data_IF_298100518087
#
_entry.id   IF_298100518087
#
_cell.length_a   1.000
_cell.length_b   1.000
_cell.length_c   1.000
_cell.angle_alpha   90.00
_cell.angle_beta   90.00
_cell.angle_gamma   90.00
#
_symmetry.space_group_name_H-M   'P 1'
#
loop_
_entity.id
_entity.type
_entity.pdbx_description
1 polymer ?
#
# COMPACT_ATOMS: atom_id res chain seq x y z
N UNK A 1 9.88 28.23 -7.47
CA UNK A 1 10.46 26.77 -7.27
C UNK A 1 9.53 25.95 -6.22
N UNK A 2 8.65 24.92 -6.52
CA UNK A 2 7.66 24.17 -5.76
C UNK A 2 7.83 23.86 -4.98
N UNK A 3 6.79 24.48 -3.79
CA UNK A 3 6.45 23.90 -2.53
C UNK A 3 5.91 22.79 -2.55
N UNK A 4 6.57 22.14 -1.61
CA UNK A 4 6.25 20.51 -1.64
C UNK A 4 5.37 20.39 -0.19
N UNK A 5 4.72 20.69 0.20
CA UNK A 5 3.28 20.72 1.37
C UNK A 5 3.34 18.76 1.35
N UNK A 6 4.17 18.68 2.09
CA UNK A 6 2.98 16.76 2.38
C UNK A 6 2.30 17.32 4.07
N UNK A 7 1.43 16.60 4.07
CA UNK A 7 0.66 16.17 5.07
C UNK A 7 0.67 15.54 6.23
N UNK A 8 0.95 16.30 7.13
CA UNK A 8 0.77 15.49 8.59
C UNK A 8 -0.23 14.05 9.08
N UNK A 9 -0.21 13.11 9.91
CA UNK A 9 -1.14 12.87 10.31
C UNK A 9 -1.06 12.89 11.40
N UNK A 10 -2.20 13.45 12.48
CA UNK A 10 -2.50 13.76 13.65
C UNK A 10 -2.04 12.35 15.08
N UNK A 11 -1.83 13.42 16.10
CA UNK A 11 -2.12 12.92 17.59
C UNK A 11 -1.69 11.77 18.19
N UNK A 12 -0.52 11.94 19.13
CA UNK A 12 -0.88 11.59 20.50
C UNK A 12 -0.12 12.40 21.46
N UNK A 13 -1.04 12.95 22.20
CA UNK A 13 -0.43 14.02 23.52
C UNK A 13 0.61 13.26 24.28
N UNK A 14 2.05 13.85 24.63
CA UNK A 14 2.86 13.94 25.44
C UNK A 14 3.34 15.10 25.63
N UNK A 15 3.50 15.21 26.86
CA UNK A 15 4.10 16.37 26.89
C UNK A 15 5.55 17.00 27.05
N UNK A 16 5.96 17.79 26.21
CA UNK A 16 7.37 18.54 26.18
C UNK A 16 7.76 19.20 27.39
N UNK A 17 8.16 18.48 28.41
CA UNK A 17 8.69 18.81 29.62
C UNK A 17 10.11 18.80 28.76
N UNK A 18 10.62 20.32 29.04
CA UNK A 18 11.77 21.01 28.89
C UNK A 18 12.96 20.29 29.30
N UNK A 19 13.69 19.25 28.80
CA UNK A 19 14.92 18.59 29.31
C UNK A 19 16.13 18.97 28.33
N UNK A 20 16.37 20.08 28.69
CA UNK A 20 18.25 20.50 28.30
C UNK A 20 18.82 19.47 28.02
N UNK A 21 19.06 19.00 26.66
CA UNK A 21 20.51 17.59 27.03
C UNK A 21 21.35 18.06 27.11
N UNK A 22 21.94 17.97 27.97
CA UNK A 22 23.59 17.79 28.60
C UNK A 22 23.97 16.74 27.34
N UNK A 23 24.97 16.98 26.36
CA UNK A 23 24.94 16.01 25.79
C UNK A 23 26.38 14.69 26.61
N UNK A 24 25.61 13.49 26.66
CA UNK A 24 26.86 12.09 26.52
C UNK A 24 27.24 12.44 24.75
N UNK A 25 28.70 11.85 24.36
CA UNK A 25 29.18 11.62 23.34
C UNK A 25 28.63 10.14 22.44
N UNK A 26 27.81 9.94 23.72
CA UNK A 26 27.37 8.44 23.06
C UNK A 26 25.44 8.40 22.40
N UNK A 27 25.27 9.80 22.76
CA UNK A 27 23.79 9.40 22.36
C UNK A 27 23.74 9.97 20.63
N UNK A 28 25.28 10.30 19.54
CA UNK A 28 25.88 10.56 18.28
C UNK A 28 25.75 8.85 17.71
N UNK A 29 25.97 7.84 18.58
CA UNK A 29 25.93 6.86 17.57
C UNK A 29 24.34 6.07 17.27
N UNK A 30 23.66 6.45 18.83
CA UNK A 30 22.80 6.04 19.22
C UNK A 30 21.34 6.67 18.28
N UNK A 31 21.85 7.90 18.28
CA UNK A 31 20.91 8.95 17.52
C UNK A 31 20.96 8.73 15.71
N UNK A 32 22.16 8.60 15.06
CA UNK A 32 22.84 7.91 13.78
C UNK A 32 21.82 6.32 13.31
N UNK A 33 21.88 5.48 14.62
CA UNK A 33 21.68 4.19 14.10
C UNK A 33 19.69 4.04 14.17
N UNK A 34 19.13 5.35 15.30
CA UNK A 34 17.73 5.14 14.72
C UNK A 34 17.63 6.07 13.57
N UNK A 35 17.86 6.95 12.80
CA UNK A 35 17.65 7.48 11.82
C UNK A 35 18.16 6.61 10.49
N UNK A 36 19.08 5.27 10.51
CA UNK A 36 18.98 4.26 9.80
C UNK A 36 17.49 3.65 9.91
N UNK A 37 17.58 3.07 11.02
CA UNK A 37 16.33 2.41 11.04
C UNK A 37 14.78 2.87 10.40
N UNK A 38 14.93 4.11 10.55
CA UNK A 38 13.67 5.33 10.29
C UNK A 38 13.79 5.28 8.24
N UNK A 39 14.45 5.04 8.05
CA UNK A 39 14.87 5.15 6.37
C UNK A 39 14.54 3.82 5.38
N UNK A 40 14.75 2.47 6.54
CA UNK A 40 14.76 1.49 5.76
C UNK A 40 13.72 0.66 5.91
N UNK A 41 12.72 0.60 6.48
CA UNK A 41 10.98 0.73 6.08
C UNK A 41 10.24 0.87 5.16
N UNK A 42 10.95 2.40 4.88
CA UNK A 42 9.94 2.52 3.45
C UNK A 42 10.70 1.69 2.25
N UNK A 43 11.63 1.79 2.20
CA UNK A 43 12.61 0.94 0.77
C UNK A 43 12.29 -0.47 0.88
N UNK A 44 12.38 -0.82 1.79
CA UNK A 44 12.16 -2.58 1.80
C UNK A 44 10.92 -2.56 1.23
N UNK A 45 9.86 -1.57 1.73
CA UNK A 45 8.58 -1.91 1.47
C UNK A 45 8.14 -1.90 -0.03
N UNK A 46 8.46 -1.03 -0.75
CA UNK A 46 8.96 -0.73 -2.07
C UNK A 46 9.03 -1.98 -3.06
N UNK A 47 10.06 -2.42 -2.44
CA UNK A 47 11.26 -3.54 -3.04
C UNK A 47 10.11 -4.71 -3.13
N UNK A 48 9.02 -4.52 -2.44
CA UNK A 48 8.75 -6.05 -2.07
C UNK A 48 6.62 -5.82 -2.82
N UNK A 49 6.67 -4.75 -3.05
CA UNK A 49 5.30 -4.30 -3.45
C UNK A 49 5.92 -4.35 -5.27
N UNK A 50 6.52 -4.85 -5.91
CA UNK A 50 7.29 -5.39 -7.21
C UNK A 50 6.49 -6.24 -8.40
N UNK A 51 6.20 -7.26 -7.47
CA UNK A 51 5.19 -8.35 -8.06
C UNK A 51 3.21 -8.16 -8.09
N UNK A 52 2.85 -7.26 -7.08
CA UNK A 52 1.65 -6.10 -7.08
C UNK A 52 1.81 -5.31 -7.97
N UNK A 53 2.94 -4.16 -8.44
CA UNK A 53 2.83 -3.49 -9.65
C UNK A 53 3.08 -4.00 -11.09
N UNK A 54 3.42 -5.38 -11.16
CA UNK A 54 3.40 -6.14 -12.09
C UNK A 54 2.34 -6.39 -12.70
N UNK A 55 0.93 -7.14 -11.26
CA UNK A 55 0.26 -8.22 -11.40
C UNK A 55 -1.12 -7.07 -11.95
N UNK A 56 -1.23 -6.22 -10.71
CA UNK A 56 -2.77 -5.68 -10.01
C UNK A 56 -2.84 -4.79 -11.64
N UNK A 57 -1.82 -3.34 -12.55
CA UNK A 57 -2.54 -2.77 -13.59
C UNK A 57 -3.42 -3.48 -14.59
N UNK A 58 -3.25 -4.93 -14.74
CA UNK A 58 -4.00 -5.75 -15.65
C UNK A 58 -5.73 -5.77 -15.36
N UNK A 59 -5.88 -5.31 -14.15
CA UNK A 59 -7.51 -5.18 -13.73
C UNK A 59 -7.98 -3.91 -13.74
N UNK A 60 -7.11 -2.79 -13.67
CA UNK A 60 -7.77 -1.63 -13.33
C UNK A 60 -8.55 -1.02 -14.27
N UNK A 61 -8.38 -1.35 -15.40
CA UNK A 61 -9.40 -0.95 -16.47
C UNK A 61 -10.90 -1.70 -16.51
N UNK A 62 -11.37 -2.58 -16.13
CA UNK A 62 -12.24 -3.18 -15.76
C UNK A 62 -12.65 -2.62 -14.61
N UNK A 63 -11.72 -2.49 -13.18
CA UNK A 63 -12.21 -1.78 -11.83
C UNK A 63 -12.38 -0.41 -11.85
N UNK A 64 -12.00 0.34 -13.07
CA UNK A 64 -12.41 1.76 -12.94
C UNK A 64 -13.22 2.32 -14.20
N UNK A 65 -14.17 1.16 -14.69
CA UNK A 65 -15.11 0.81 -15.78
C UNK A 65 -14.78 1.02 -17.26
N UNK A 66 -13.61 1.00 -17.40
CA UNK A 66 -13.44 1.36 -19.08
C UNK A 66 -13.54 0.02 -19.61
N UNK A 67 -13.44 -1.09 -18.75
CA UNK A 67 -14.10 -2.25 -19.64
C UNK A 67 -15.11 -2.84 -18.76
N UNK A 68 -16.61 -3.49 -19.95
CA UNK A 68 -17.59 -4.45 -18.74
C UNK A 68 -17.62 -5.64 -18.25
N UNK A 69 -15.96 -6.36 -18.54
CA UNK A 69 -15.52 -7.89 -18.04
C UNK A 69 -14.19 -7.36 -18.26
N UNK A 70 -13.40 -8.13 -17.09
CA UNK A 70 -12.16 -8.63 -16.44
C UNK A 70 -11.00 -9.29 -17.68
N UNK A 71 -9.90 -8.48 -18.50
CA UNK A 71 -9.17 -9.28 -19.08
C UNK A 71 -8.86 -11.00 -18.67
N UNK A 72 -8.39 -11.91 -19.10
CA UNK A 72 -8.18 -12.96 -18.97
C UNK A 72 -6.50 -12.98 -18.46
N UNK A 73 -6.20 -11.65 -18.74
CA UNK A 73 -4.45 -11.47 -18.00
C UNK A 73 -4.95 -11.02 -16.52
N UNK A 74 -5.78 -9.99 -16.08
CA UNK A 74 -6.56 -9.51 -14.83
C UNK A 74 -6.89 -11.21 -14.18
N UNK A 75 -8.01 -11.56 -14.88
CA UNK A 75 -8.05 -13.12 -13.48
C UNK A 75 -6.79 -13.65 -13.22
N UNK A 76 -6.44 -14.19 -14.71
CA UNK A 76 -5.11 -14.91 -14.33
C UNK A 76 -3.46 -14.50 -13.56
N UNK A 77 -4.02 -12.67 -13.29
CA UNK A 77 -2.88 -12.10 -11.96
C UNK A 77 -3.32 -11.91 -10.75
N UNK A 78 -5.26 -11.77 -10.61
CA UNK A 78 -5.74 -12.24 -9.50
C UNK A 78 -5.68 -13.37 -8.65
N UNK A 79 -5.71 -14.81 -9.65
CA UNK A 79 -4.90 -15.97 -8.79
C UNK A 79 -3.45 -15.99 -8.31
N UNK A 80 -2.82 -15.45 -8.68
CA UNK A 80 -1.36 -15.28 -9.13
C UNK A 80 -1.35 -14.41 -7.26
N UNK A 81 -1.78 -13.26 -7.15
CA UNK A 81 -2.10 -12.28 -6.09
C UNK A 81 -2.67 -13.27 -4.52
N UNK A 82 -3.52 -13.54 -4.93
CA UNK A 82 -4.11 -14.43 -4.04
C UNK A 82 -3.32 -15.75 -3.58
N UNK A 83 -2.44 -16.05 -4.49
CA UNK A 83 -1.10 -17.03 -3.96
C UNK A 83 -0.13 -16.40 -3.26
N UNK A 84 -0.17 -15.20 -3.31
CA UNK A 84 1.09 -14.41 -2.72
C UNK A 84 0.23 -14.20 -1.42
N UNK A 85 -0.92 -13.48 -1.25
CA UNK A 85 -1.48 -13.64 0.01
C UNK A 85 -0.93 -14.75 0.88
N UNK A 86 -1.17 -15.60 0.65
CA UNK A 86 -1.72 -16.94 1.13
C UNK A 86 0.07 -17.59 1.93
N UNK A 87 0.82 -17.38 0.50
CA UNK A 87 1.70 -18.00 1.24
C UNK A 87 3.17 -17.31 0.51
N UNK A 88 2.90 -16.01 0.53
CA UNK A 88 4.33 -15.41 0.35
C UNK A 88 4.03 -13.83 1.03
N UNK A 89 3.75 -12.80 0.55
CA UNK A 89 3.76 -11.37 0.91
C UNK A 89 2.91 -11.32 1.77
N UNK A 90 1.58 -12.03 2.52
CA UNK A 90 0.39 -11.83 3.15
C UNK A 90 -0.69 -10.68 2.66
N UNK A 91 -1.34 -10.41 2.44
CA UNK A 91 -2.71 -9.99 2.76
C UNK A 91 -2.33 -8.58 2.91
N UNK A 92 -2.14 -8.17 4.06
CA UNK A 92 -2.02 -6.86 4.10
C UNK A 92 -0.91 -6.48 3.48
N UNK A 93 0.01 -6.24 3.26
CA UNK A 93 1.36 -6.06 2.29
C UNK A 93 0.65 -5.71 0.68
N UNK A 94 -0.22 -7.06 0.17
CA UNK A 94 -0.51 -6.46 -0.69
C UNK A 94 -2.06 -5.52 -0.83
N UNK A 95 -2.74 -5.33 -0.01
CA UNK A 95 -3.57 -3.84 0.22
C UNK A 95 -2.68 -2.86 0.60
N UNK A 96 -1.48 -2.49 0.71
CA UNK A 96 -1.05 -1.23 0.90
C UNK A 96 -0.49 -0.90 -0.11
N UNK A 97 0.53 -2.17 -1.05
CA UNK A 97 1.20 -1.97 -1.86
C UNK A 97 0.03 -1.52 -3.12
N UNK A 98 -0.96 -1.61 -3.63
CA UNK A 98 -2.44 -1.28 -3.72
C UNK A 98 -2.87 -0.22 -3.95
N UNK A 99 -3.32 0.02 -2.42
CA UNK A 99 -3.23 1.33 -2.23
C UNK A 99 -2.51 2.39 -2.59
N UNK A 100 -0.98 2.18 -2.36
CA UNK A 100 -0.08 3.14 -2.64
C UNK A 100 -0.10 3.50 -4.39
N UNK A 101 -0.82 2.33 -5.03
CA UNK A 101 -0.18 2.48 -6.52
C UNK A 101 -1.13 3.49 -6.89
N UNK A 102 -2.63 3.22 -6.24
CA UNK A 102 -3.79 4.02 -6.88
C UNK A 102 -4.00 5.19 -5.97
N UNK A 103 -3.34 5.26 -5.05
CA UNK A 103 -3.42 6.87 -5.12
C UNK A 103 -3.75 7.65 -5.61
N UNK A 104 -4.11 8.79 -5.64
CA UNK A 104 -3.81 10.03 -6.00
C UNK A 104 -4.47 9.55 -7.31
N UNK A 105 -5.10 8.89 -8.32
CA UNK A 105 -5.24 8.11 -9.50
C UNK A 105 -6.41 8.56 -10.08
N UNK A 106 -6.69 9.03 -10.90
CA UNK A 106 -8.09 9.09 -11.64
C UNK A 106 -8.23 8.70 -13.14
N UNK A 107 -9.62 7.94 -13.56
CA UNK A 107 -10.89 7.48 -12.46
C UNK A 107 -10.26 6.89 -11.85
N UNK A 108 -11.14 6.68 -10.05
CA UNK A 108 -11.02 6.04 -9.08
C UNK A 108 -11.37 4.54 -9.26
N UNK A 109 -11.37 3.13 -8.49
CA UNK A 109 -12.14 2.26 -8.63
C UNK A 109 -13.03 2.12 -8.14
N UNK A 110 -14.43 1.35 -9.03
CA UNK A 110 -15.99 1.56 -8.77
C UNK A 110 -16.39 0.40 -7.69
N UNK A 111 -16.71 0.95 -6.67
CA UNK A 111 -17.24 -0.32 -5.71
C UNK A 111 -17.91 -1.60 -6.59
N UNK A 112 -18.87 -1.52 -7.42
CA UNK A 112 -19.80 -2.74 -7.81
C UNK A 112 -18.50 -3.23 -8.72
N UNK A 113 -17.46 -2.29 -9.15
CA UNK A 113 -16.89 -3.36 -10.09
C UNK A 113 -15.55 -4.23 -9.53
N UNK A 114 -14.63 -3.39 -7.98
CA UNK A 114 -14.80 -4.41 -6.87
C UNK A 114 -15.15 -5.84 -6.90
N UNK A 115 -17.12 -5.58 -6.42
CA UNK A 115 -17.78 -6.17 -6.05
C UNK A 115 -17.83 -7.93 -7.44
N UNK A 116 -18.05 -7.20 -8.55
CA UNK A 116 -17.95 -8.23 -9.06
C UNK A 116 -16.79 -8.95 -9.49
N UNK A 117 -15.64 -8.47 -9.48
CA UNK A 117 -14.09 -9.17 -9.75
C UNK A 117 -14.07 -10.25 -9.84
N UNK A 118 -14.20 -10.87 -8.40
CA UNK A 118 -14.24 -12.21 -7.83
C UNK A 118 -15.71 -13.00 -8.41
N UNK A 119 -16.38 -12.77 -8.75
CA UNK A 119 -16.91 -13.44 -9.95
C UNK A 119 -17.16 -13.62 -10.97
N UNK A 120 -16.74 -12.84 -11.87
CA UNK A 120 -16.33 -12.51 -13.19
C UNK A 120 -15.03 -13.56 -13.46
N UNK A 121 -14.15 -13.26 -12.54
CA UNK A 121 -12.77 -14.51 -12.52
C UNK A 121 -12.85 -15.83 -11.59
N UNK A 122 -14.15 -16.13 -11.31
CA UNK A 122 -14.63 -17.13 -10.68
C UNK A 122 -13.28 -17.76 -10.05
N UNK A 123 -13.06 -16.73 -8.99
CA UNK A 123 -12.74 -16.80 -7.43
C UNK A 123 -12.64 -16.13 -5.94
N UNK A 124 -11.88 -15.91 -5.23
CA UNK A 124 -12.29 -15.38 -4.57
C UNK A 124 -11.16 -14.11 -4.04
N UNK A 125 -11.08 -13.38 -3.40
CA UNK A 125 -10.39 -12.26 -2.45
C UNK A 125 -9.92 -12.80 -1.56
N UNK A 126 -8.18 -13.06 -1.57
CA UNK A 126 -7.67 -13.23 -0.39
C UNK A 126 -6.76 -11.80 0.40
N UNK A 127 -6.78 -10.84 -0.42
CA UNK A 127 -6.56 -9.98 0.53
C UNK A 127 -7.66 -8.56 0.30
N UNK A 128 -7.84 -7.42 1.04
CA UNK A 128 -8.65 -6.63 0.92
C UNK A 128 -8.52 -5.71 -0.38
N UNK A 129 -9.64 -5.12 -0.88
CA UNK A 129 -9.69 -3.75 -2.09
C UNK A 129 -11.35 -3.15 -1.69
N UNK A 130 -10.75 -1.77 -1.47
CA UNK A 130 -12.18 -0.92 -1.49
C UNK A 130 -12.07 0.24 -2.62
N UNK A 131 -13.04 1.07 -2.82
CA UNK A 131 -12.70 2.30 -3.67
C UNK A 131 -12.03 3.41 -3.20
N UNK A 132 -11.65 3.11 -1.89
CA UNK A 132 -10.67 3.99 -1.09
C UNK A 132 -9.24 3.38 -0.97
N UNK A 133 -9.28 2.03 -0.90
CA UNK A 133 -8.12 0.84 -0.45
C UNK A 133 -7.89 1.35 0.90
N UNK A 134 -8.71 1.37 1.42
CA UNK A 134 -8.44 1.24 3.10
C UNK A 134 -7.96 -0.20 3.96
N UNK A 135 -6.62 0.00 4.03
CA UNK A 135 -6.00 -1.14 4.20
C UNK A 135 -5.98 -1.32 5.66
N UNK A 136 -6.46 -0.84 6.24
CA UNK A 136 -6.25 -0.45 8.05
C UNK A 136 -7.00 -1.19 8.97
N UNK A 137 -7.96 -2.34 8.13
CA UNK A 137 -9.08 -2.90 8.82
C UNK A 137 -8.67 -4.32 9.04
#
# INVERSE_FOLDING_TARGET
MATISLPFPPSSNTSYLLLEPAMPRFAGCCFLLLLLVSGLDLAYSESQCELVFEYFPYCLEFLTGNYYKPSRRCCGHIYKLNRLANRGLGAQLICWCIEYMVRGTEPRMMADRISELPTECQTHLSFPISEWMDCNS
#
